data_IF_635098506368
#
_entry.id   IF_635098506368
#
_cell.length_a   1.000
_cell.length_b   1.000
_cell.length_c   1.000
_cell.angle_alpha   90.00
_cell.angle_beta   90.00
_cell.angle_gamma   90.00
#
_symmetry.space_group_name_H-M   'P 1'
#
loop_
_entity.id
_entity.type
_entity.pdbx_description
1 polymer ?
#
# COMPACT_ATOMS: atom_id res chain seq x y z
N UNK A 1 3.19 -28.88 4.77
CA UNK A 1 3.89 -27.63 5.40
C UNK A 1 2.60 -27.46 6.91
N UNK A 2 3.42 -26.86 7.92
CA UNK A 2 2.48 -26.11 9.16
C UNK A 2 1.72 -25.14 8.36
N UNK A 3 0.50 -25.02 9.33
CA UNK A 3 -0.17 -23.71 8.60
C UNK A 3 -0.09 -22.91 9.28
N UNK A 4 -0.17 -21.45 8.26
CA UNK A 4 0.57 -20.37 8.13
C UNK A 4 -0.58 -18.85 8.17
N UNK A 5 -1.36 -19.48 8.02
CA UNK A 5 -2.81 -18.35 8.39
C UNK A 5 -4.41 -19.48 8.98
N UNK A 6 -4.99 -18.79 9.35
CA UNK A 6 -6.30 -19.72 9.97
C UNK A 6 -7.81 -18.42 9.24
N UNK A 7 -8.77 -19.46 8.94
CA UNK A 7 -9.96 -18.67 9.42
C UNK A 7 -10.24 -18.15 10.48
N UNK A 8 -11.08 -17.10 10.76
CA UNK A 8 -11.95 -16.69 12.03
C UNK A 8 -12.77 -17.74 12.07
N UNK A 9 -13.03 -17.88 14.19
CA UNK A 9 -14.37 -18.82 14.52
C UNK A 9 -15.50 -18.28 13.92
N UNK A 10 -15.57 -16.93 13.84
CA UNK A 10 -16.87 -16.42 13.92
C UNK A 10 -17.07 -15.54 12.46
N UNK A 11 -18.15 -15.81 11.50
CA UNK A 11 -18.19 -14.90 10.39
C UNK A 11 -18.96 -13.82 10.48
N UNK A 12 -18.35 -12.59 9.60
CA UNK A 12 -18.63 -11.59 9.46
C UNK A 12 -19.44 -11.10 8.14
N UNK A 13 -20.47 -10.22 8.57
CA UNK A 13 -21.25 -10.13 7.69
C UNK A 13 -20.82 -9.01 6.40
N UNK A 14 -20.85 -8.94 5.19
CA UNK A 14 -20.40 -8.13 3.88
C UNK A 14 -21.32 -6.80 4.25
N UNK A 15 -21.10 -5.75 4.70
CA UNK A 15 -22.05 -4.23 4.68
C UNK A 15 -22.21 -3.89 3.62
N UNK A 16 -21.93 -4.57 2.51
CA UNK A 16 -22.75 -4.43 0.85
C UNK A 16 -23.32 -5.42 0.48
N UNK A 17 -23.25 -6.27 0.64
CA UNK A 17 -24.12 -7.69 -0.21
C UNK A 17 -24.45 -8.53 0.34
N UNK A 18 -24.10 -8.34 2.39
CA UNK A 18 -24.91 -8.93 3.25
C UNK A 18 -24.50 -10.45 3.51
N UNK A 19 -23.55 -10.93 2.79
CA UNK A 19 -22.80 -12.02 2.45
C UNK A 19 -22.24 -12.54 3.99
N UNK A 20 -22.21 -13.40 4.17
CA UNK A 20 -21.75 -14.00 5.79
C UNK A 20 -20.37 -15.16 5.51
N UNK A 21 -19.34 -14.53 5.79
CA UNK A 21 -18.21 -15.34 5.23
C UNK A 21 -17.61 -15.36 6.54
N UNK A 22 -16.08 -16.13 6.80
CA UNK A 22 -14.63 -15.94 7.61
C UNK A 22 -13.51 -15.00 6.88
N UNK A 23 -13.11 -14.22 8.05
CA UNK A 23 -12.04 -13.51 7.69
C UNK A 23 -10.87 -14.46 7.71
N UNK A 24 -9.89 -14.65 6.73
CA UNK A 24 -8.55 -15.59 6.83
C UNK A 24 -7.64 -14.10 7.34
N UNK A 25 -6.76 -14.86 8.53
CA UNK A 25 -5.87 -14.06 9.16
C UNK A 25 -4.94 -14.81 9.24
N UNK A 26 -3.21 -13.85 9.32
CA UNK A 26 -1.82 -14.94 9.58
C UNK A 26 -1.77 -15.36 11.09
N UNK A 27 -1.42 -16.35 11.43
CA UNK A 27 -0.96 -16.63 12.47
C UNK A 27 0.55 -15.98 12.93
N UNK A 28 0.38 -15.23 14.08
CA UNK A 28 1.53 -14.80 14.73
C UNK A 28 2.11 -15.16 15.41
N UNK A 29 3.55 -15.29 16.20
CA UNK A 29 3.91 -16.02 17.23
C UNK A 29 4.63 -17.36 16.59
N UNK A 30 5.43 -18.00 17.66
CA UNK A 30 6.40 -19.35 17.35
C UNK A 30 7.29 -18.69 16.43
N UNK A 31 8.13 -18.14 16.41
CA UNK A 31 9.07 -16.94 15.65
C UNK A 31 8.74 -17.61 14.13
N UNK A 32 7.61 -17.44 13.86
CA UNK A 32 6.96 -17.32 12.24
C UNK A 32 7.45 -16.51 11.44
N UNK A 33 7.41 -15.34 12.11
CA UNK A 33 7.46 -14.23 11.06
C UNK A 33 9.25 -13.98 11.57
N UNK A 34 9.89 -13.87 10.67
CA UNK A 34 11.58 -13.54 10.64
C UNK A 34 12.10 -12.13 9.96
N UNK A 35 12.00 -11.20 10.84
CA UNK A 35 12.08 -9.65 10.11
C UNK A 35 13.41 -9.68 8.91
N UNK A 36 13.62 -9.21 7.99
CA UNK A 36 14.73 -9.13 7.10
C UNK A 36 15.01 -7.50 7.16
N UNK A 37 15.54 -7.11 6.14
CA UNK A 37 16.00 -5.28 5.59
C UNK A 37 15.02 -4.84 5.60
N UNK A 38 14.80 -3.74 5.52
CA UNK A 38 13.85 -2.57 5.35
C UNK A 38 14.81 -1.71 4.33
N UNK A 39 13.81 -2.13 3.25
CA UNK A 39 14.09 -1.09 1.71
C UNK A 39 13.60 0.25 2.26
N UNK A 40 14.46 0.87 0.92
CA UNK A 40 14.33 2.24 0.60
C UNK A 40 13.15 2.73 0.42
N UNK A 41 12.13 1.88 0.04
CA UNK A 41 10.65 2.48 -0.40
C UNK A 41 9.70 1.88 1.48
N UNK A 42 10.80 1.59 2.35
CA UNK A 42 9.92 1.43 3.72
C UNK A 42 9.46 -0.24 3.59
N UNK A 43 9.82 -1.47 2.36
CA UNK A 43 9.03 -2.48 2.39
C UNK A 43 10.26 -3.25 3.23
N UNK A 44 9.49 -3.97 4.10
CA UNK A 44 10.40 -4.52 4.96
C UNK A 44 10.15 -6.15 4.46
N UNK A 45 11.68 -6.67 4.00
CA UNK A 45 11.68 -7.89 3.84
C UNK A 45 11.37 -8.98 4.90
N UNK A 46 11.17 -10.18 4.22
CA UNK A 46 10.67 -11.18 5.77
C UNK A 46 11.98 -12.55 5.24
N UNK A 47 12.56 -12.92 5.77
CA UNK A 47 13.28 -13.91 5.92
C UNK A 47 12.85 -15.41 5.61
N UNK A 48 12.90 -16.55 4.93
CA UNK A 48 12.51 -17.75 4.19
C UNK A 48 12.80 -18.29 5.82
N UNK A 49 11.50 -18.93 6.37
CA UNK A 49 11.52 -19.40 7.69
C UNK A 49 11.76 -20.68 7.47
N UNK A 50 12.54 -21.95 7.68
CA UNK A 50 13.11 -23.19 7.66
C UNK A 50 11.87 -23.96 7.93
N UNK A 51 10.47 -23.88 8.79
CA UNK A 51 9.88 -24.66 9.25
C UNK A 51 8.26 -24.64 8.04
N UNK A 52 8.55 -23.00 7.90
CA UNK A 52 7.36 -22.35 7.62
C UNK A 52 7.26 -22.53 6.26
N UNK A 53 8.28 -22.18 5.58
CA UNK A 53 8.78 -21.65 3.91
C UNK A 53 8.42 -19.70 3.58
N UNK A 54 8.49 -19.45 2.67
CA UNK A 54 8.24 -17.83 2.68
C UNK A 54 6.82 -17.40 3.17
N UNK A 55 6.50 -16.28 4.05
CA UNK A 55 5.87 -15.78 4.77
C UNK A 55 5.55 -14.47 3.84
N UNK A 56 4.20 -13.96 3.74
CA UNK A 56 4.39 -12.63 3.14
C UNK A 56 2.92 -12.24 3.73
N UNK A 57 3.20 -11.29 5.44
CA UNK A 57 1.81 -10.90 6.22
C UNK A 57 1.65 -10.20 5.62
N UNK A 58 2.19 -9.08 4.24
CA UNK A 58 0.87 -8.18 3.95
C UNK A 58 -0.10 -8.72 2.97
N UNK A 59 -0.19 -9.95 2.11
CA UNK A 59 -1.44 -10.50 1.46
C UNK A 59 -2.97 -10.51 2.68
N UNK A 60 -2.82 -10.36 3.96
CA UNK A 60 -3.57 -10.63 4.95
C UNK A 60 -4.12 -9.26 4.98
N UNK A 61 -3.39 -8.04 4.98
CA UNK A 61 -3.96 -6.48 5.61
C UNK A 61 -5.27 -6.44 5.28
N UNK A 62 -5.79 -6.73 4.00
CA UNK A 62 -7.05 -6.10 3.55
C UNK A 62 -8.34 -7.24 3.63
N UNK A 63 -9.29 -6.87 4.31
CA UNK A 63 -10.20 -7.48 4.20
C UNK A 63 -11.34 -7.69 2.94
N UNK A 64 -11.62 -8.99 1.87
CA UNK A 64 -12.54 -8.78 0.59
C UNK A 64 -13.42 -9.90 1.29
N UNK A 65 -14.83 -9.31 0.72
CA UNK A 65 -15.55 -10.11 0.77
C UNK A 65 -16.01 -10.88 -0.60
N UNK A 66 -15.74 -12.24 -0.44
CA UNK A 66 -15.86 -13.53 -1.48
C UNK A 66 -17.33 -13.69 -2.22
N UNK A 67 -18.05 -12.59 -1.97
CA UNK A 67 -19.16 -12.44 -2.65
C UNK A 67 -19.24 -11.00 -4.13
N UNK A 68 -19.24 -9.83 -3.51
CA UNK A 68 -19.05 -8.97 -3.76
C UNK A 68 -17.88 -8.17 -4.18
N UNK A 69 -16.93 -8.68 -4.02
CA UNK A 69 -15.63 -8.13 -3.72
C UNK A 69 -15.37 -7.00 -3.32
N UNK A 70 -16.25 -6.26 -2.40
CA UNK A 70 -15.43 -5.56 -1.58
C UNK A 70 -14.38 -5.51 -0.91
N UNK A 71 -13.54 -4.97 -1.04
CA UNK A 71 -12.24 -4.92 -0.29
C UNK A 71 -11.83 -3.28 0.13
N UNK A 72 -11.22 -3.64 1.90
CA UNK A 72 -11.20 -2.59 2.25
C UNK A 72 -9.83 -2.59 3.19
N UNK A 73 -9.49 -1.82 4.19
CA UNK A 73 -8.53 -2.54 5.50
C UNK A 73 -9.29 -2.59 7.02
N UNK A 74 -9.16 -3.54 7.60
CA UNK A 74 -9.88 -4.14 8.14
C UNK A 74 -10.75 -2.98 9.69
N UNK A 75 -10.55 -1.86 9.33
CA UNK A 75 -10.96 -1.19 10.52
C UNK A 75 -11.85 -0.33 9.53
N UNK A 76 -11.76 -0.13 7.80
CA UNK A 76 -13.12 0.69 6.98
C UNK A 76 -13.97 -0.22 6.75
N UNK A 77 -13.55 -1.70 6.87
CA UNK A 77 -14.80 -2.32 6.25
C UNK A 77 -15.99 -2.57 6.78
N UNK A 78 -16.70 -2.29 8.04
CA UNK A 78 -17.64 -2.08 8.40
C UNK A 78 -18.18 -0.35 8.39
N UNK A 79 -16.90 0.57 8.45
CA UNK A 79 -17.15 1.30 8.02
C UNK A 79 -18.11 2.31 6.65
N UNK A 80 -18.39 1.35 5.81
CA UNK A 80 -18.98 1.02 4.65
C UNK A 80 -20.63 1.51 5.04
N UNK A 81 -20.95 0.99 6.20
CA UNK A 81 -22.37 1.02 6.27
C UNK A 81 -22.81 2.62 6.76
N UNK A 82 -21.37 3.40 6.93
CA UNK A 82 -21.83 4.93 7.56
C UNK A 82 -21.69 5.85 5.77
N UNK A 83 -21.06 5.12 4.18
CA UNK A 83 -21.66 5.94 3.80
C UNK A 83 -22.98 6.01 3.19
N UNK A 84 -22.86 7.45 2.10
CA UNK A 84 -24.46 7.51 1.45
C UNK A 84 -25.32 6.61 0.85
N UNK A 85 -25.91 6.67 0.74
CA UNK A 85 -26.77 5.68 -0.08
C UNK A 85 -26.19 5.59 -2.31
N UNK A 86 -25.68 6.89 -2.16
CA UNK A 86 -25.44 7.04 -3.83
C UNK A 86 -24.08 6.50 -3.67
N UNK A 87 -22.95 6.40 -3.40
CA UNK A 87 -21.76 6.21 -2.88
C UNK A 87 -21.86 4.17 -3.05
N UNK A 88 -22.92 3.62 -1.90
CA UNK A 88 -23.26 2.57 -1.81
C UNK A 88 -23.78 1.97 -3.37
N UNK A 89 -24.63 2.63 -3.54
CA UNK A 89 -25.21 2.07 -5.16
C UNK A 89 -24.06 2.03 -6.09
N UNK A 90 -23.17 2.87 -6.25
CA UNK A 90 -21.82 2.91 -6.95
C UNK A 90 -21.16 1.95 -6.61
N UNK A 91 -20.56 1.71 -5.56
CA UNK A 91 -20.00 0.24 -5.20
C UNK A 91 -21.20 -1.10 -6.09
N UNK A 92 -22.17 -1.22 -5.55
CA UNK A 92 -23.16 -2.20 -5.80
C UNK A 92 -22.96 -2.03 -7.49
N UNK A 93 -23.19 -1.25 -8.26
CA UNK A 93 -23.44 -1.17 -9.68
C UNK A 93 -21.79 -1.50 -10.28
N UNK A 94 -20.48 -1.21 -9.12
CA UNK A 94 -19.64 -2.16 -9.93
C UNK A 94 -19.15 -3.37 -9.16
N UNK A 95 -19.95 -4.09 -9.16
CA UNK A 95 -19.41 -5.40 -8.46
C UNK A 95 -18.48 -6.48 -9.53
N UNK A 96 -19.46 -6.00 -11.14
CA UNK A 96 -18.94 -7.41 -11.94
C UNK A 96 -17.72 -6.71 -12.72
N UNK A 97 -17.13 -5.37 -12.45
CA UNK A 97 -16.02 -4.94 -12.85
C UNK A 97 -14.98 -4.89 -11.60
N UNK A 98 -15.34 -4.89 -10.51
CA UNK A 98 -14.60 -5.77 -9.53
C UNK A 98 -14.35 -7.37 -9.66
N UNK A 99 -15.19 -7.90 -10.27
CA UNK A 99 -15.03 -9.63 -10.49
C UNK A 99 -14.06 -9.62 -12.07
N UNK A 100 -14.00 -8.83 -12.24
CA UNK A 100 -12.79 -8.81 -13.57
C UNK A 100 -11.60 -8.56 -13.21
N UNK A 101 -11.27 -8.88 -12.50
CA UNK A 101 -9.61 -8.28 -11.45
C UNK A 101 -9.10 -10.23 -12.15
N UNK A 102 -10.09 -10.68 -11.97
CA UNK A 102 -9.83 -12.59 -12.45
C UNK A 102 -8.72 -12.26 -13.73
N UNK A 103 -9.03 -11.81 -14.72
CA UNK A 103 -8.29 -11.45 -16.28
C UNK A 103 -6.84 -10.90 -15.76
N UNK A 104 -6.67 -10.45 -14.57
CA UNK A 104 -4.92 -10.03 -14.51
C UNK A 104 -4.47 -11.51 -13.98
N UNK A 105 -5.00 -12.79 -13.63
CA UNK A 105 -4.21 -13.96 -13.02
C UNK A 105 -5.05 -14.61 -13.72
N UNK A 106 -3.98 -16.21 -14.15
CA UNK A 106 -4.22 -17.21 -14.73
C UNK A 106 -5.39 -18.56 -14.35
N UNK A 107 -6.09 -17.89 -13.07
CA UNK A 107 -6.53 -18.84 -11.84
C UNK A 107 -7.96 -18.38 -11.57
N UNK A 108 -8.47 -18.88 -10.90
CA UNK A 108 -9.95 -19.02 -9.94
C UNK A 108 -9.11 -18.30 -8.70
N UNK A 109 -9.24 -16.81 -8.87
CA UNK A 109 -9.11 -16.53 -7.12
C UNK A 109 -10.16 -16.47 -6.65
N UNK A 110 -9.93 -17.26 -5.03
CA UNK A 110 -10.76 -17.52 -3.99
C UNK A 110 -10.62 -17.15 -2.81
N UNK A 111 -11.15 -16.02 -2.22
CA UNK A 111 -11.06 -15.99 -0.72
C UNK A 111 -11.80 -16.67 0.10
N UNK A 112 -12.34 -17.50 -0.35
CA UNK A 112 -12.94 -18.84 0.65
C UNK A 112 -11.69 -19.91 1.12
N UNK A 113 -10.65 -19.61 0.51
CA UNK A 113 -9.16 -20.62 0.95
C UNK A 113 -8.19 -20.08 0.63
N UNK A 114 -7.50 -20.58 1.38
CA UNK A 114 -6.37 -19.56 2.48
C UNK A 114 -5.44 -18.83 1.16
N UNK A 115 -5.06 -17.64 1.20
CA UNK A 115 -4.81 -17.20 0.45
C UNK A 115 -3.46 -17.43 -0.23
N UNK A 116 -2.96 -16.98 -1.49
CA UNK A 116 -2.14 -17.30 -2.28
C UNK A 116 -1.80 -15.39 -2.54
N UNK A 117 -0.37 -15.58 -3.17
CA UNK A 117 0.39 -13.97 -3.43
C UNK A 117 -0.55 -13.50 -4.72
N UNK A 118 -1.26 -14.24 -5.30
CA UNK A 118 -2.52 -13.66 -6.25
C UNK A 118 -4.04 -12.91 -5.28
N UNK A 119 -4.15 -13.73 -4.52
CA UNK A 119 -5.25 -13.08 -3.49
C UNK A 119 -4.84 -12.17 -2.78
N UNK A 120 -3.58 -11.81 -2.75
CA UNK A 120 -2.60 -10.88 -1.94
C UNK A 120 -2.51 -9.05 -2.87
N UNK A 121 -2.08 -9.48 -3.89
CA UNK A 121 -2.34 -8.23 -5.01
C UNK A 121 -3.84 -8.07 -5.25
N UNK A 122 -4.63 -9.62 -5.73
CA UNK A 122 -5.80 -9.03 -6.17
C UNK A 122 -6.62 -8.00 -4.94
N UNK A 123 -6.58 -8.46 -4.03
CA UNK A 123 -6.81 -7.91 -2.51
C UNK A 123 -6.57 -6.17 -2.43
N UNK A 124 -5.05 -6.28 -2.74
CA UNK A 124 -4.97 -4.62 -3.09
C UNK A 124 -5.64 -3.34 -4.17
N UNK A 125 -5.67 -3.68 -5.09
CA UNK A 125 -6.12 -4.11 -6.84
C UNK A 125 -7.70 -3.30 -6.28
N UNK A 126 -8.83 -4.38 -5.83
CA UNK A 126 -9.66 -4.49 -5.58
C UNK A 126 -9.85 -3.14 -4.28
N UNK A 127 -8.96 -3.15 -2.92
CA UNK A 127 -9.24 -1.98 -2.43
C UNK A 127 -9.00 -0.87 -2.93
N UNK A 128 -7.97 -0.18 -3.97
CA UNK A 128 -8.19 0.60 -4.92
C UNK A 128 -9.38 1.00 -5.31
N UNK A 129 -10.12 -0.22 -5.76
CA UNK A 129 -11.64 0.43 -6.96
C UNK A 129 -12.40 0.69 -5.89
N UNK A 130 -11.82 0.04 -4.76
CA UNK A 130 -13.34 0.57 -3.56
C UNK A 130 -13.12 1.88 -3.07
N UNK A 131 -11.62 2.20 -2.74
CA UNK A 131 -11.60 3.81 -2.50
C UNK A 131 -11.77 4.76 -3.15
N UNK A 132 -11.77 4.07 -4.40
CA UNK A 132 -11.95 5.32 -5.66
C UNK A 132 -13.37 6.32 -5.55
N UNK A 133 -14.48 5.58 -5.13
CA UNK A 133 -15.80 6.15 -4.50
C UNK A 133 -16.07 6.49 -3.12
N UNK A 134 -15.21 6.29 -2.43
CA UNK A 134 -15.48 6.65 -1.17
C UNK A 134 -14.98 8.60 -0.68
N UNK A 135 -16.04 8.85 0.26
CA UNK A 135 -15.79 10.31 0.66
C UNK A 135 -14.74 10.34 1.58
N UNK A 136 -13.79 11.74 2.12
CA UNK A 136 -13.20 12.45 2.75
C UNK A 136 -13.02 11.73 4.08
N UNK A 137 -13.99 11.36 4.06
CA UNK A 137 -14.03 10.47 5.73
C UNK A 137 -13.79 9.25 6.11
N UNK A 138 -13.22 8.26 4.79
CA UNK A 138 -12.46 7.27 4.91
C UNK A 138 -11.03 7.17 4.50
N UNK A 139 -10.37 8.46 4.39
CA UNK A 139 -9.35 8.69 3.70
C UNK A 139 -8.67 8.02 2.26
N UNK A 140 -9.74 8.38 1.17
CA UNK A 140 -9.89 7.38 0.02
C UNK A 140 -8.45 7.30 -0.88
N UNK A 141 -7.93 8.65 -1.07
CA UNK A 141 -6.46 8.81 -1.56
C UNK A 141 -5.51 8.14 -0.89
N UNK A 142 -5.40 8.49 0.24
CA UNK A 142 -4.03 8.18 0.98
C UNK A 142 -4.14 6.51 1.05
N UNK A 143 -5.91 5.91 1.19
CA UNK A 143 -6.10 3.96 1.44
C UNK A 143 -5.52 3.47 -0.18
N UNK A 144 -5.47 4.53 -1.18
CA UNK A 144 -5.55 3.93 -2.34
C UNK A 144 -3.77 4.32 -2.40
N UNK A 145 -2.82 5.26 -2.13
CA UNK A 145 -1.80 5.08 -2.43
C UNK A 145 -1.20 4.00 -1.16
N UNK A 146 -1.42 3.75 0.08
CA UNK A 146 -1.12 2.74 0.74
C UNK A 146 -1.13 1.19 -0.46
N UNK A 147 -2.38 0.95 -0.65
CA UNK A 147 -2.69 -0.09 -1.67
C UNK A 147 -1.90 -0.20 -3.01
N UNK A 148 -1.37 0.90 -3.60
CA UNK A 148 -1.00 0.96 -4.52
C UNK A 148 0.62 0.10 -4.25
N UNK A 149 1.18 1.32 -3.21
CA UNK A 149 2.71 1.05 -2.94
C UNK A 149 2.97 -0.42 -2.75
N UNK A 150 1.61 -1.28 -1.78
CA UNK A 150 1.76 -2.70 -1.59
C UNK A 150 1.53 -3.42 -2.53
N UNK A 151 0.59 -3.25 -3.89
CA UNK A 151 0.74 -3.90 -4.92
C UNK A 151 1.79 -4.33 -5.73
N UNK A 152 2.79 -2.71 -5.69
CA UNK A 152 3.67 -3.22 -6.67
C UNK A 152 4.72 -4.27 -5.68
N UNK A 153 5.03 -3.58 -4.47
CA UNK A 153 5.34 -5.24 -3.16
C UNK A 153 5.09 -6.08 -3.56
N UNK A 154 3.93 -6.32 -3.66
CA UNK A 154 3.15 -7.89 -3.89
C UNK A 154 3.56 -8.48 -5.25
N UNK A 155 3.85 -7.21 -5.97
CA UNK A 155 3.69 -8.03 -7.43
C UNK A 155 5.58 -8.41 -7.44
N UNK A 156 6.54 -7.49 -6.72
CA UNK A 156 8.02 -7.99 -6.86
C UNK A 156 7.94 -9.05 -6.04
N UNK A 157 7.24 -9.44 -4.70
CA UNK A 157 6.88 -11.05 -4.73
C UNK A 157 6.80 -12.04 -5.25
N UNK A 158 5.55 -11.64 -6.28
CA UNK A 158 5.48 -12.78 -7.57
C UNK A 158 6.19 -12.73 -8.34
N UNK A 159 6.88 -11.66 -9.10
CA UNK A 159 7.63 -11.86 -9.94
C UNK A 159 9.12 -12.83 -9.85
N UNK A 160 9.56 -12.77 -8.41
CA UNK A 160 10.27 -13.65 -7.45
C UNK A 160 9.81 -15.57 -7.77
N UNK A 161 8.65 -15.37 -7.43
CA UNK A 161 8.31 -16.25 -6.95
C UNK A 161 7.73 -17.10 -8.63
N UNK A 162 7.24 -16.40 -9.42
CA UNK A 162 6.84 -16.67 -10.66
C UNK A 162 7.20 -15.69 -11.70
N UNK A 163 9.00 -15.99 -12.28
CA UNK A 163 9.00 -15.11 -13.37
C UNK A 163 8.75 -15.32 -14.11
N UNK A 164 9.19 -14.15 -15.01
CA UNK A 164 8.45 -14.39 -16.79
C UNK A 164 6.73 -14.03 -16.65
N UNK A 165 6.17 -13.82 -15.72
CA UNK A 165 4.46 -13.72 -15.90
C UNK A 165 4.22 -12.50 -16.09
N UNK A 166 5.18 -11.47 -16.41
CA UNK A 166 5.02 -10.10 -16.75
C UNK A 166 4.96 -9.18 -15.35
N UNK A 167 5.20 -9.61 -14.03
CA UNK A 167 4.53 -8.83 -12.86
C UNK A 167 5.31 -8.72 -12.75
N UNK A 168 6.86 -8.08 -13.16
CA UNK A 168 7.80 -7.16 -13.00
C UNK A 168 7.30 -5.65 -13.79
N UNK A 169 6.51 -5.82 -14.94
CA UNK A 169 5.82 -5.07 -15.58
C UNK A 169 4.34 -4.04 -14.34
N UNK A 170 3.44 -5.08 -14.01
CA UNK A 170 3.03 -4.60 -13.36
C UNK A 170 3.30 -3.71 -12.11
N UNK A 171 4.46 -4.47 -11.62
CA UNK A 171 5.06 -3.87 -10.23
C UNK A 171 5.27 -2.28 -10.55
N UNK A 172 5.66 -2.19 -11.85
CA UNK A 172 6.27 -1.03 -11.87
C UNK A 172 4.85 0.59 -12.38
N UNK A 173 3.67 -0.15 -12.85
CA UNK A 173 2.57 0.52 -13.51
C UNK A 173 2.36 0.45 -12.16
N UNK A 174 2.62 -0.08 -10.33
CA UNK A 174 2.13 0.26 -9.05
C UNK A 174 2.82 1.32 -8.49
N UNK A 175 4.28 0.82 -8.97
CA UNK A 175 4.82 2.64 -8.44
C UNK A 175 4.80 3.59 -9.18
N UNK A 176 4.06 3.84 -10.48
CA UNK A 176 3.85 4.98 -11.19
C UNK A 176 2.29 5.42 -10.14
N UNK A 177 1.62 4.33 -10.19
CA UNK A 177 0.00 4.96 -9.51
C UNK A 177 0.46 5.14 -8.22
N UNK A 178 1.39 4.32 -7.18
CA UNK A 178 1.96 5.25 -6.05
C UNK A 178 2.42 6.63 -6.09
N UNK A 179 3.56 7.00 -6.62
CA UNK A 179 3.50 7.94 -7.63
C UNK A 179 2.78 9.30 -6.97
N UNK A 180 1.76 8.90 -8.10
CA UNK A 180 0.95 10.08 -8.03
C UNK A 180 0.08 9.79 -7.22
N UNK A 181 -0.42 8.93 -6.10
CA UNK A 181 -1.24 9.07 -5.09
C UNK A 181 -1.04 9.63 -4.09
N UNK A 182 0.26 9.19 -4.06
CA UNK A 182 1.03 10.08 -2.39
C UNK A 182 1.50 11.01 -2.73
N UNK A 183 1.54 12.08 -3.66
CA UNK A 183 1.76 13.24 -4.18
C UNK A 183 0.23 13.96 -4.16
N UNK A 184 -0.72 13.55 -4.38
CA UNK A 184 -2.24 13.68 -4.86
C UNK A 184 -2.65 13.99 -3.28
N UNK A 185 -2.48 12.92 -2.26
CA UNK A 185 -2.80 12.90 -0.93
C UNK A 185 -1.99 13.97 -0.21
N UNK A 186 -0.71 14.96 -0.31
CA UNK A 186 -0.44 15.67 0.35
C UNK A 186 -0.92 17.36 -0.60
N UNK A 187 -1.45 17.13 -1.99
CA UNK A 187 -1.69 18.41 -2.66
C UNK A 187 -3.82 18.05 -1.69
N UNK A 188 -4.33 17.23 -1.84
CA UNK A 188 -5.50 17.26 -1.22
C UNK A 188 -5.63 17.91 0.43
N UNK A 189 -4.37 17.47 1.31
CA UNK A 189 -4.59 17.77 2.39
C UNK A 189 -4.07 19.41 2.53
N UNK A 190 -3.37 19.70 1.70
CA UNK A 190 -3.15 21.39 1.61
C UNK A 190 -3.77 21.99 1.56
N UNK A 191 -4.81 21.32 0.37
CA UNK A 191 -5.89 22.30 0.12
C UNK A 191 -7.03 21.66 0.91
N UNK A 192 -7.09 21.12 1.84
CA UNK A 192 -8.03 20.79 2.77
C UNK A 192 -9.79 20.00 2.27
N UNK A 193 -9.23 19.52 1.00
CA UNK A 193 -10.66 19.38 -0.02
C UNK A 193 -10.36 17.64 0.66
N UNK A 194 -9.15 17.07 1.49
CA UNK A 194 -9.44 15.41 1.70
C UNK A 194 -8.53 15.34 3.18
N UNK A 195 -8.84 16.25 4.35
CA UNK A 195 -8.29 16.56 5.80
C UNK A 195 -8.12 14.93 6.05
N UNK A 196 -6.88 14.84 6.40
CA UNK A 196 -6.19 13.43 7.01
C UNK A 196 -6.94 13.17 8.63
N UNK A 197 -7.65 11.95 9.20
CA UNK A 197 -7.37 11.92 10.78
C UNK A 197 -6.75 12.01 11.02
N UNK A 198 -6.39 12.21 12.18
CA UNK A 198 -5.18 12.24 13.44
C UNK A 198 -4.54 9.97 13.76
N UNK A 199 -6.01 9.52 13.89
CA UNK A 199 -6.49 8.50 13.83
C UNK A 199 -5.62 7.48 13.02
N UNK A 200 -5.33 8.08 11.59
CA UNK A 200 -5.01 7.72 10.61
C UNK A 200 -3.49 6.57 10.79
N UNK A 201 -3.48 5.64 9.86
CA UNK A 201 -2.56 4.31 10.20
C UNK A 201 -1.80 5.08 8.65
N UNK A 202 -0.53 5.90 8.34
CA UNK A 202 -0.03 5.82 7.19
C UNK A 202 1.19 5.29 6.87
N UNK A 203 1.61 4.58 7.82
CA UNK A 203 2.97 3.77 7.21
C UNK A 203 2.33 2.91 6.15
N UNK A 204 3.41 2.75 5.12
CA UNK A 204 2.94 1.56 3.97
C UNK A 204 3.11 0.46 4.01
N UNK A 205 4.02 -0.10 5.11
CA UNK A 205 3.84 -1.59 5.63
C UNK A 205 2.89 -1.91 6.80
N UNK A 206 2.81 -3.12 7.33
CA UNK A 206 2.41 -3.51 8.71
C UNK A 206 3.14 -3.98 9.59
N UNK A 207 4.23 -3.50 9.72
CA UNK A 207 5.21 -3.22 11.46
C UNK A 207 5.00 -1.95 11.62
N UNK A 208 5.48 -0.92 11.27
CA UNK A 208 5.25 0.17 11.66
C UNK A 208 4.63 1.58 10.97
N UNK A 209 4.22 2.63 11.56
CA UNK A 209 3.37 3.37 10.99
C UNK A 209 4.23 4.46 10.56
N UNK A 210 5.25 5.03 10.98
CA UNK A 210 6.17 5.83 10.38
C UNK A 210 5.34 7.42 10.51
N UNK A 211 4.36 7.66 10.99
CA UNK A 211 3.50 8.48 11.08
C UNK A 211 3.46 9.36 9.56
N UNK A 212 3.02 10.85 9.65
CA UNK A 212 3.05 11.15 8.33
C UNK A 212 4.25 11.82 7.54
N UNK A 213 5.19 11.52 8.46
CA UNK A 213 6.47 11.85 7.28
C UNK A 213 6.60 10.69 6.21
N UNK A 214 6.06 9.46 6.81
CA UNK A 214 6.23 8.73 5.40
C UNK A 214 5.47 8.81 4.47
N UNK A 215 4.15 9.47 4.58
CA UNK A 215 3.52 10.09 3.62
C UNK A 215 4.72 11.15 2.82
N UNK A 216 5.08 12.09 3.82
CA UNK A 216 6.21 12.95 2.82
C UNK A 216 7.16 12.77 2.18
N UNK A 217 7.99 11.35 2.80
CA UNK A 217 8.95 10.70 2.21
C UNK A 217 8.72 9.27 1.29
N UNK A 218 7.88 8.94 1.31
CA UNK A 218 6.91 8.07 0.05
C UNK A 218 6.79 8.77 -1.24
N UNK A 219 6.39 9.97 -1.32
CA UNK A 219 5.94 10.97 -2.35
C UNK A 219 7.21 11.55 -2.69
N UNK A 220 8.33 11.94 -1.92
CA UNK A 220 9.57 12.33 -2.61
C UNK A 220 10.44 11.27 -3.13
N UNK A 221 10.59 10.12 -2.66
CA UNK A 221 11.25 9.11 -3.39
C UNK A 221 10.78 8.37 -4.43
N UNK A 222 9.16 8.09 -4.47
CA UNK A 222 8.35 7.34 -5.99
C UNK A 222 8.64 8.88 -7.06
N UNK A 223 8.65 10.14 -6.22
CA UNK A 223 8.70 11.17 -7.64
C UNK A 223 10.17 11.44 -8.30
N UNK A 224 10.92 10.69 -7.50
CA UNK A 224 12.48 10.44 -7.79
C UNK A 224 12.81 9.32 -8.34
N UNK A 225 12.07 8.19 -8.41
CA UNK A 225 12.73 7.27 -9.51
C UNK A 225 11.77 6.97 -10.75
N UNK A 226 10.23 7.45 -10.08
CA UNK A 226 9.19 7.35 -11.35
C UNK A 226 8.43 8.98 -11.71
N UNK A 227 8.72 10.10 -11.35
CA UNK A 227 8.73 10.76 -12.15
C UNK A 227 9.16 11.21 -13.49
N UNK A 228 9.00 12.73 -14.09
CA UNK A 228 9.68 12.62 -15.35
C UNK A 228 10.57 13.31 -15.78
N UNK A 229 11.81 12.28 -16.32
CA UNK A 229 13.08 12.41 -16.34
C UNK A 229 13.49 13.21 -17.98
N UNK A 230 12.38 13.40 -18.60
CA UNK A 230 12.60 13.71 -20.20
C UNK A 230 13.28 15.59 -20.31
N UNK A 231 12.06 16.18 -19.68
CA UNK A 231 12.53 17.36 -19.59
C UNK A 231 13.64 17.67 -18.75
N UNK A 232 14.87 18.01 -19.14
CA UNK A 232 15.78 18.67 -17.94
C UNK A 232 15.44 19.50 -16.86
N UNK A 233 14.95 20.87 -17.60
CA UNK A 233 14.47 22.12 -16.26
C UNK A 233 13.50 21.51 -15.69
N UNK A 234 12.48 20.59 -15.58
CA UNK A 234 11.48 19.99 -14.95
C UNK A 234 11.89 19.39 -13.98
N UNK A 235 12.98 18.12 -14.39
CA UNK A 235 13.59 17.51 -13.69
C UNK A 235 14.62 18.43 -12.51
N UNK A 236 15.25 18.82 -13.16
CA UNK A 236 16.32 19.93 -11.63
C UNK A 236 14.82 20.32 -10.98
N UNK A 237 14.10 21.07 -11.02
CA UNK A 237 12.88 21.27 -10.20
C UNK A 237 12.61 20.85 -9.24
N UNK A 238 12.11 19.82 -9.77
CA UNK A 238 11.42 18.46 -9.21
C UNK A 238 12.46 18.04 -8.23
N UNK A 239 14.04 17.36 -8.12
CA UNK A 239 14.88 17.17 -7.73
C UNK A 239 15.33 18.36 -6.58
N UNK A 240 15.16 19.68 -6.51
CA UNK A 240 15.24 20.71 -5.61
C UNK A 240 13.84 20.69 -4.94
N UNK A 241 12.77 20.58 -5.97
CA UNK A 241 11.84 20.44 -4.47
C UNK A 241 12.03 19.03 -3.44
N UNK A 242 12.02 17.47 -4.05
CA UNK A 242 11.97 16.83 -3.06
C UNK A 242 13.76 16.63 -1.83
N UNK A 243 14.53 17.27 -2.52
CA UNK A 243 15.31 17.82 -1.37
C UNK A 243 15.01 18.41 -0.58
N UNK A 244 14.22 19.32 -0.70
CA UNK A 244 14.17 20.43 0.12
C UNK A 244 13.18 19.77 1.40
N UNK A 245 12.58 18.97 0.86
CA UNK A 245 11.32 18.19 1.16
C UNK A 245 11.89 17.18 2.45
N UNK A 246 12.51 16.60 1.76
CA UNK A 246 13.53 15.96 2.61
C UNK A 246 14.43 16.14 3.22
N UNK A 247 14.97 17.25 3.70
CA UNK A 247 15.69 18.14 4.50
C UNK A 247 14.99 18.76 5.58
N UNK A 248 13.31 18.98 5.50
CA UNK A 248 12.27 19.47 6.16
C UNK A 248 12.25 18.38 7.15
N UNK A 249 12.05 17.10 6.25
CA UNK A 249 11.87 16.03 7.59
C UNK A 249 12.91 15.57 8.63
N UNK A 250 14.06 15.90 7.80
CA UNK A 250 15.13 15.15 8.88
C UNK A 250 15.68 16.03 9.53
N UNK A 251 15.54 17.87 9.47
CA UNK A 251 15.86 19.10 9.88
C UNK A 251 15.10 19.68 10.95
N UNK A 252 13.50 19.29 11.18
CA UNK A 252 12.38 19.78 11.99
C UNK A 252 13.08 19.34 13.51
N UNK A 253 13.31 19.67 14.73
CA UNK A 253 13.94 19.46 15.86
C UNK A 253 12.76 19.74 16.72
N UNK A 254 13.28 19.06 17.75
CA UNK A 254 12.29 18.54 19.07
C UNK A 254 11.78 17.31 18.94
N UNK A 255 11.12 17.08 17.73
CA UNK A 255 10.90 15.48 17.43
C UNK A 255 11.52 14.65 17.36
N UNK A 256 12.55 14.96 16.96
CA UNK A 256 13.79 14.07 16.49
C UNK A 256 14.41 12.77 17.40
N UNK A 257 13.57 13.16 18.91
CA UNK A 257 14.13 11.95 19.89
C UNK A 257 12.71 10.47 19.40
N UNK A 258 11.64 11.12 18.97
CA UNK A 258 10.85 10.04 18.47
C UNK A 258 10.59 9.35 17.22
N UNK A 259 11.32 10.02 16.50
CA UNK A 259 11.19 9.72 14.35
C UNK A 259 12.15 8.61 14.89
N UNK A 260 11.65 7.39 14.38
CA UNK A 260 12.46 5.81 14.31
C UNK A 260 13.77 6.07 12.79
N UNK A 261 15.23 6.21 13.89
CA UNK A 261 16.70 6.41 13.21
C UNK A 261 16.40 5.81 12.14
N UNK A 262 15.93 4.54 11.74
CA UNK A 262 15.84 4.09 10.39
C UNK A 262 15.48 4.83 9.21
N UNK A 263 14.56 5.65 9.59
CA UNK A 263 13.35 6.28 8.50
C UNK A 263 14.27 7.72 7.98
N UNK A 264 15.26 8.17 9.66
CA UNK A 264 16.08 8.81 9.39
C UNK A 264 17.42 8.78 8.08
N UNK A 265 17.88 7.55 8.55
CA UNK A 265 18.88 6.91 7.56
C UNK A 265 18.81 6.69 6.12
N UNK A 266 17.58 6.49 5.95
CA UNK A 266 16.84 6.18 4.47
C UNK A 266 16.50 8.04 3.94
N UNK A 267 15.89 8.81 4.32
CA UNK A 267 15.82 9.91 4.36
C UNK A 267 17.23 10.14 3.74
N UNK A 268 18.59 10.41 4.09
CA UNK A 268 19.62 10.46 4.10
C UNK A 268 20.35 10.38 3.24
N UNK A 269 20.18 8.47 2.53
CA UNK A 269 20.43 8.12 1.40
C UNK A 269 19.95 8.57 0.45
N UNK A 270 18.66 8.83 0.34
CA UNK A 270 17.87 9.46 -0.84
C UNK A 270 18.38 11.13 -0.92
N UNK A 271 18.50 11.73 -0.21
CA UNK A 271 18.80 13.11 -0.25
C UNK A 271 20.35 13.16 -0.56
N UNK A 272 21.12 11.98 -0.20
CA UNK A 272 22.81 12.02 -1.28
C UNK A 272 22.67 12.00 -2.29
N UNK A 273 21.55 10.88 -2.27
CA UNK A 273 21.27 10.41 -4.12
C UNK A 273 20.95 11.86 -5.16
N UNK A 274 19.85 12.11 -4.68
CA UNK A 274 19.63 13.24 -5.24
C UNK A 274 20.69 15.06 -5.62
N UNK A 275 21.51 14.93 -4.17
CA UNK A 275 22.40 16.41 -4.49
C UNK A 275 23.34 15.12 -5.43
N UNK A 276 23.73 14.49 -5.14
CA UNK A 276 24.80 14.08 -6.98
C UNK A 276 24.14 14.26 -7.87
N UNK A 277 22.79 14.04 -8.11
CA UNK A 277 22.00 13.97 -9.55
C UNK A 277 21.73 15.70 -10.12
N UNK A 278 21.87 16.16 -9.04
CA UNK A 278 21.55 17.61 -9.05
C UNK A 278 22.73 18.17 -9.72
N UNK A 279 23.94 17.52 -8.73
CA UNK A 279 25.29 18.13 -10.08
C UNK A 279 25.63 18.17 -11.31
N UNK A 280 25.08 17.32 -11.90
CA UNK A 280 24.97 16.72 -13.09
C UNK A 280 23.84 17.57 -14.09
N UNK A 281 23.27 18.54 -13.94
CA UNK A 281 22.68 19.79 -14.44
C UNK A 281 23.55 20.84 -14.39
N UNK A 282 24.21 20.96 -13.69
CA UNK A 282 25.51 22.19 -13.29
C UNK A 282 26.31 21.41 -14.52
#
# INVERSE_FOLDING_TARGET
MKKISYFTKYKIECPLCKHNFRKEELLTGSSRLISGELKVDLKREYIKNEKYGNIYPRIYSITVCPNCYLATFPNEFNAILLVNNNIKQTLINRIDERKEIKSIFEDDLNFNEPRRLQEGAASYILAIMCYEYLDKNHNPTLNQAKCAIRSAWTFEDLDKEYPNQNYNYLQKIFYYKAAYLYKLTIEKEQNNSEPINAETVFGPDTDKNYGYDSVLYLSGLLEYFYGNKEDRQYRYNQLVEIKNLLSKIAGMGKSSKEKPSILIDKIKEVYFKISKEIKTFK
#
